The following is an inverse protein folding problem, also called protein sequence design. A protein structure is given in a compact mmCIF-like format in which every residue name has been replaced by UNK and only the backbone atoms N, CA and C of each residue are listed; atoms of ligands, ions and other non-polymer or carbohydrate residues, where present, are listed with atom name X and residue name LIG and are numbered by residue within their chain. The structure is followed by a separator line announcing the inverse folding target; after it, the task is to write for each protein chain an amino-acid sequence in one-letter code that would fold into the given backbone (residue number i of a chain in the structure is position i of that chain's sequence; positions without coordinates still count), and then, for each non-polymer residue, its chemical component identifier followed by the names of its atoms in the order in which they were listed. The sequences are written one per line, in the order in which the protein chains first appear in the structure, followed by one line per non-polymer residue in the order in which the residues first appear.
data_IF_588941463363
#
_entry.id   IF_588941463363
#
_cell.length_a   1.000
_cell.length_b   1.000
_cell.length_c   1.000
_cell.angle_alpha   90.00
_cell.angle_beta   90.00
_cell.angle_gamma   90.00
#
_symmetry.space_group_name_H-M   'P 1'
#
loop_
_entity.id
_entity.type
_entity.pdbx_description
1 polymer ?
#
# COMPACT_ATOMS: atom_id res chain seq x y z
N UNK A 1 -4.33 -12.25 -8.87
CA UNK A 1 -3.79 -13.38 -8.16
C UNK A 1 -4.48 -13.12 -6.73
N UNK A 2 -4.00 -14.03 -5.59
CA UNK A 2 -4.73 -13.71 -4.34
C UNK A 2 -4.22 -12.42 -3.54
N UNK A 3 -2.69 -12.20 -3.74
CA UNK A 3 -2.07 -11.03 -3.56
C UNK A 3 -3.02 -10.06 -3.65
N UNK A 4 -2.95 -10.03 -5.07
CA UNK A 4 -3.94 -8.52 -5.87
C UNK A 4 -5.29 -8.32 -5.16
N UNK A 5 -5.65 -9.18 -5.15
CA UNK A 5 -7.06 -9.46 -4.66
C UNK A 5 -7.33 -8.77 -2.71
N UNK A 6 -6.39 -9.08 -2.31
CA UNK A 6 -6.07 -8.55 -0.76
C UNK A 6 -5.50 -7.31 -1.01
N UNK A 7 -4.59 -6.97 -2.01
CA UNK A 7 -3.33 -5.56 -2.06
C UNK A 7 -5.30 -4.51 -1.97
N UNK A 8 -6.16 -5.26 -3.05
CA UNK A 8 -7.13 -4.30 -3.57
C UNK A 8 -8.36 -4.36 -2.46
N UNK A 9 -8.60 -5.01 -1.77
CA UNK A 9 -9.73 -5.19 -0.37
C UNK A 9 -8.97 -4.21 0.58
N UNK A 10 -7.78 -4.37 0.42
CA UNK A 10 -6.89 -3.60 1.52
C UNK A 10 -6.83 -2.28 1.33
N UNK A 11 -7.01 -1.64 0.14
CA UNK A 11 -6.79 0.12 -0.64
C UNK A 11 -8.52 0.42 -0.24
N UNK A 12 -9.08 -0.35 -0.66
CA UNK A 12 -10.69 -0.41 -0.55
C UNK A 12 -11.12 0.04 0.43
N UNK A 13 -10.18 -0.78 1.81
CA UNK A 13 -10.80 -0.41 3.50
C UNK A 13 -10.18 0.92 3.43
N UNK A 14 -8.68 1.27 3.39
CA UNK A 14 -8.16 1.80 3.47
C UNK A 14 -8.58 3.44 2.78
N UNK A 15 -9.08 3.57 1.75
CA UNK A 15 -10.05 4.61 1.46
C UNK A 15 -11.32 5.07 2.03
N UNK A 16 -11.85 4.07 3.00
CA UNK A 16 -12.70 4.11 3.89
C UNK A 16 -12.39 4.70 5.14
N UNK A 17 -11.39 4.67 5.53
CA UNK A 17 -10.36 5.22 6.59
C UNK A 17 -9.77 6.77 6.35
N UNK A 18 -9.95 6.95 5.21
CA UNK A 18 -9.93 8.57 4.98
C UNK A 18 -8.36 8.36 4.05
N UNK A 19 -8.07 7.31 3.84
CA UNK A 19 -6.80 7.00 3.16
C UNK A 19 -6.93 8.05 1.69
N UNK A 20 -6.04 8.94 1.44
CA UNK A 20 -6.28 9.72 -0.06
C UNK A 20 -4.55 9.22 -0.87
N UNK A 21 -4.65 8.77 -2.13
CA UNK A 21 -3.10 9.00 -2.42
C UNK A 21 -2.62 9.74 -2.50
N UNK A 22 -1.25 10.01 -2.49
CA UNK A 22 -0.22 10.77 -2.27
C UNK A 22 0.23 11.51 -3.98
N UNK A 23 -0.60 11.34 -5.02
CA UNK A 23 0.27 11.21 -6.55
C UNK A 23 1.04 12.36 -6.98
N UNK A 24 1.36 13.69 -6.10
CA UNK A 24 1.81 14.75 -5.84
C UNK A 24 3.58 14.43 -5.87
N UNK A 25 3.36 13.16 -5.83
CA UNK A 25 5.00 12.65 -5.30
C UNK A 25 5.50 11.79 -6.56
N UNK A 26 4.70 11.28 -7.46
CA UNK A 26 5.17 10.92 -8.54
C UNK A 26 5.19 11.73 -9.77
N UNK A 27 6.35 11.74 -9.86
CA UNK A 27 7.20 12.74 -11.20
C UNK A 27 6.67 12.65 -12.27
N UNK A 28 6.62 10.78 -12.40
CA UNK A 28 6.19 10.73 -13.87
C UNK A 28 5.09 11.50 -14.76
N UNK A 29 5.18 11.99 -15.59
CA UNK A 29 4.25 12.42 -16.66
C UNK A 29 3.02 11.29 -16.96
N UNK A 30 2.59 11.22 -16.29
CA UNK A 30 1.04 10.04 -16.91
C UNK A 30 0.15 10.54 -16.65
N UNK A 31 -1.43 10.00 -16.78
CA UNK A 31 -2.39 10.58 -16.09
C UNK A 31 -2.12 10.08 -14.72
N UNK A 32 -3.17 10.84 -14.10
CA UNK A 32 -3.46 11.09 -12.47
C UNK A 32 -3.96 9.41 -12.17
N UNK A 33 -4.61 8.71 -12.58
CA UNK A 33 -5.34 7.25 -12.52
C UNK A 33 -4.26 6.09 -12.53
N UNK A 34 -3.14 6.27 -13.77
CA UNK A 34 -1.61 5.98 -13.83
C UNK A 34 -0.70 6.27 -12.44
N UNK A 35 -1.13 7.26 -11.89
CA UNK A 35 -0.26 7.42 -10.57
C UNK A 35 -0.53 6.89 -9.20
N UNK A 36 -1.98 7.30 -9.41
CA UNK A 36 -2.56 6.22 -7.87
C UNK A 36 -2.44 4.93 -8.04
N UNK A 37 -2.45 4.49 -9.83
CA UNK A 37 -2.30 2.63 -9.51
C UNK A 37 -0.82 2.57 -9.60
N UNK A 38 0.32 3.15 -9.44
CA UNK A 38 1.80 3.26 -8.98
C UNK A 38 1.84 2.90 -7.77
N UNK A 39 1.25 3.99 -7.27
CA UNK A 39 1.48 3.80 -5.30
C UNK A 39 0.32 3.10 -4.82
N UNK A 40 -0.30 2.26 -5.29
CA UNK A 40 -1.14 0.90 -5.16
C UNK A 40 -0.23 0.11 -5.24
N UNK A 41 0.60 -0.08 -6.06
CA UNK A 41 1.36 -1.34 -6.19
C UNK A 41 3.07 -1.39 -5.54
N UNK A 42 3.22 -0.54 -4.98
CA UNK A 42 4.37 -0.13 -4.32
C UNK A 42 5.08 -1.00 -3.40
N UNK A 43 5.82 -2.01 -3.19
CA UNK A 43 6.49 -2.58 -2.98
C UNK A 43 6.17 -3.52 -1.35
N UNK A 44 5.82 -2.13 -0.92
CA UNK A 44 5.88 -2.27 0.66
C UNK A 44 4.00 -2.72 0.64
N UNK A 45 3.25 -2.26 0.03
CA UNK A 45 1.48 -2.65 0.22
C UNK A 45 1.36 -3.71 -0.48
N UNK A 46 2.37 -4.37 -1.55
CA UNK A 46 2.24 -5.69 -2.20
C UNK A 46 2.85 -6.51 -0.43
N UNK A 47 3.58 -6.46 0.04
CA UNK A 47 4.31 -7.28 1.07
C UNK A 47 3.68 -7.38 1.98
N UNK A 48 2.54 -6.58 2.67
CA UNK A 48 1.88 -5.82 3.49
C UNK A 48 0.75 -7.16 3.15
N UNK A 49 0.06 -7.09 1.90
CA UNK A 49 -0.89 -7.72 1.65
C UNK A 49 -0.51 -9.01 1.22
N UNK A 50 0.18 -9.33 1.30
CA UNK A 50 0.80 -11.02 0.98
C UNK A 50 0.78 -11.38 2.66
N UNK A 51 1.82 -10.91 3.62
CA UNK A 51 1.78 -10.96 4.71
C UNK A 51 0.20 -11.08 6.00
N UNK A 52 -0.44 -10.02 5.06
CA UNK A 52 -2.08 -10.49 5.78
C UNK A 52 -2.55 -11.94 5.35
N UNK A 53 -2.46 -12.21 4.22
CA UNK A 53 -2.82 -13.69 3.68
C UNK A 53 -1.72 -14.80 4.41
N UNK A 54 -0.77 -14.37 4.62
CA UNK A 54 0.20 -15.80 4.80
C UNK A 54 0.55 -15.81 6.29
N UNK A 55 0.16 -14.97 7.31
CA UNK A 55 0.15 -14.86 9.23
C UNK A 55 -0.81 -15.05 9.49
N UNK A 56 -0.87 -15.62 10.22
CA UNK A 56 -2.24 -16.00 11.87
C UNK A 56 -2.81 -14.31 12.12
N UNK A 57 -3.89 -14.01 12.46
CA UNK A 57 -4.16 -13.18 12.73
C UNK A 57 -3.51 -12.85 14.03
N UNK A 58 -3.50 -11.57 14.40
CA UNK A 58 -2.52 -10.27 15.35
C UNK A 58 -1.19 -10.76 15.46
N UNK A 59 -0.30 -11.52 14.20
CA UNK A 59 0.85 -12.05 14.47
C UNK A 59 1.55 -10.49 14.00
N UNK A 60 2.67 -10.00 14.25
CA UNK A 60 3.17 -9.21 13.94
C UNK A 60 3.83 -9.00 12.46
N UNK A 61 3.52 -8.27 11.50
CA UNK A 61 3.97 -7.89 10.65
C UNK A 61 5.54 -7.14 10.40
N UNK A 62 6.90 -7.37 9.99
CA UNK A 62 7.60 -6.50 9.39
C UNK A 62 7.82 -6.17 8.50
N UNK A 63 8.22 -5.33 7.63
CA UNK A 63 8.37 -5.00 6.47
C UNK A 63 9.80 -3.96 6.61
N UNK A 64 10.68 -4.60 5.95
CA UNK A 64 12.05 -4.28 6.01
C UNK A 64 12.46 -3.65 4.03
N UNK A 65 13.32 -2.29 4.68
CA UNK A 65 13.52 -2.20 3.40
C UNK A 65 14.85 -1.11 3.23
N UNK A 66 15.90 -0.98 2.29
CA UNK A 66 16.66 -0.49 2.08
C UNK A 66 16.72 0.85 1.60
N UNK A 67 15.56 1.71 1.47
CA UNK A 67 15.09 2.99 1.15
C UNK A 67 14.17 3.36 2.06
N UNK A 68 14.64 4.89 1.59
CA UNK A 68 13.07 5.44 2.89
C UNK A 68 12.22 5.38 2.36
N UNK A 69 11.00 4.36 3.34
CA UNK A 69 9.24 4.49 3.09
C UNK A 69 8.73 6.11 2.03
N UNK A 70 8.12 6.22 1.39
CA UNK A 70 7.47 7.19 0.14
C UNK A 70 6.82 7.47 1.53
N UNK A 71 5.81 9.20 1.27
CA UNK A 71 5.00 9.59 2.11
C UNK A 71 4.01 8.78 1.83
N UNK A 72 3.64 8.42 0.54
CA UNK A 72 1.92 7.58 0.68
C UNK A 72 2.40 6.55 0.88
N UNK A 73 3.33 5.34 1.10
CA UNK A 73 3.24 3.90 1.80
C UNK A 73 2.96 4.22 3.46
N UNK A 74 4.00 5.33 3.95
CA UNK A 74 3.77 6.10 5.24
C UNK A 74 2.36 6.10 5.47
N UNK A 75 1.83 6.72 4.87
CA UNK A 75 0.62 6.79 5.42
C UNK A 75 -0.41 5.74 5.64
N UNK A 76 -0.08 5.07 4.44
CA UNK A 76 -1.13 3.55 3.91
C UNK A 76 -1.02 2.74 5.69
N UNK A 77 0.38 2.75 5.84
CA UNK A 77 0.69 2.10 6.56
C UNK A 77 0.26 2.06 7.98
N UNK A 78 0.64 3.51 8.37
CA UNK A 78 -0.09 3.95 9.85
C UNK A 78 -1.65 3.79 9.94
N UNK A 79 -2.33 3.25 8.67
CA UNK A 79 -4.12 3.14 8.88
C UNK A 79 -4.12 2.03 8.86
N UNK A 80 -2.89 0.96 8.22
CA UNK A 80 -3.61 -0.17 8.79
C UNK A 80 -3.01 -1.10 9.82
N UNK A 81 -2.25 0.15 10.80
CA UNK A 81 -1.94 -0.52 11.81
C UNK A 81 -3.27 -0.29 12.85
#
# INVERSE_FOLDING_TARGET
GEIYAKLKEMTDRLRLEGYVPQISNVYVDVEEEEKENALVYHSEKIAIAFMLISTPERSPIRVVKNLRVCADCHFAIKLVS
#
